data_IF_484777317780
#
_entry.id   IF_484777317780
#
_cell.length_a   1.000
_cell.length_b   1.000
_cell.length_c   1.000
_cell.angle_alpha   90.00
_cell.angle_beta   90.00
_cell.angle_gamma   90.00
#
_symmetry.space_group_name_H-M   'P 1'
#
loop_
_entity.id
_entity.type
_entity.pdbx_description
1 polymer ?
#
# COMPACT_ATOMS: atom_id res chain seq x y z
N UNK A 1 -1.68 8.10 -15.60
CA UNK A 1 -1.12 6.84 -15.86
C UNK A 1 -2.03 6.33 -17.44
N UNK A 2 -2.78 7.70 -17.90
CA UNK A 2 -2.81 7.96 -19.14
C UNK A 2 -1.41 7.96 -20.66
N UNK A 3 -1.01 8.37 -20.12
CA UNK A 3 0.49 8.56 -21.10
C UNK A 3 1.84 7.80 -19.62
N UNK A 4 2.01 6.47 -20.66
CA UNK A 4 3.43 5.97 -19.57
C UNK A 4 4.84 6.53 -19.90
N UNK A 5 4.85 7.48 -20.67
CA UNK A 5 5.85 8.24 -20.27
C UNK A 5 6.03 9.11 -19.79
N UNK A 6 4.74 9.31 -19.14
CA UNK A 6 4.96 10.49 -17.64
C UNK A 6 5.30 9.44 -16.02
N UNK A 7 6.36 10.45 -15.59
CA UNK A 7 6.86 9.74 -14.80
C UNK A 7 6.24 9.79 -13.55
N UNK A 8 6.05 8.86 -12.66
CA UNK A 8 5.42 8.87 -11.15
C UNK A 8 5.84 9.99 -10.17
N UNK A 9 7.10 10.46 -10.64
CA UNK A 9 7.42 11.40 -9.89
C UNK A 9 6.84 12.61 -9.93
N UNK A 10 5.81 12.98 -11.21
CA UNK A 10 4.71 13.73 -11.46
C UNK A 10 3.42 13.96 -10.37
N UNK A 11 3.42 12.65 -9.90
CA UNK A 11 2.45 12.90 -8.98
C UNK A 11 2.12 13.17 -7.74
N UNK A 12 4.09 13.54 -7.42
CA UNK A 12 3.79 14.48 -6.28
C UNK A 12 4.30 16.13 -6.49
N UNK A 13 4.78 16.43 -7.45
CA UNK A 13 4.45 17.60 -7.95
C UNK A 13 2.88 18.12 -8.21
N UNK A 14 2.23 17.05 -8.53
CA UNK A 14 0.51 17.23 -8.82
C UNK A 14 -0.26 17.41 -7.99
N UNK A 15 -0.02 16.68 -6.50
CA UNK A 15 -0.44 16.75 -5.31
C UNK A 15 0.00 18.01 -4.71
N UNK A 16 1.03 18.70 -4.57
CA UNK A 16 1.77 19.81 -3.81
C UNK A 16 1.01 20.94 -4.86
N UNK A 17 0.48 20.67 -6.30
CA UNK A 17 -0.17 21.95 -6.47
C UNK A 17 -1.74 21.82 -6.25
N UNK A 18 -2.18 21.04 -6.02
CA UNK A 18 -3.37 20.50 -5.71
C UNK A 18 -3.51 21.00 -3.97
N UNK A 19 -2.51 21.15 -3.33
CA UNK A 19 -2.52 21.57 -1.72
C UNK A 19 -2.67 23.02 -1.94
N UNK A 20 -1.64 23.62 -2.98
CA UNK A 20 -1.29 24.80 -2.68
C UNK A 20 -2.51 25.71 -3.42
N UNK A 21 -3.27 25.05 -4.61
CA UNK A 21 -4.69 25.83 -5.16
C UNK A 21 -5.30 25.51 -3.92
N UNK A 22 -5.67 24.08 -3.81
CA UNK A 22 -6.94 24.15 -2.34
C UNK A 22 -6.99 25.44 -1.12
N UNK A 23 -5.68 25.46 -1.07
CA UNK A 23 -5.38 26.67 0.30
C UNK A 23 -6.01 27.52 -0.42
N UNK A 24 -5.21 27.80 -1.42
CA UNK A 24 -5.94 29.32 -2.00
C UNK A 24 -7.40 29.69 -2.30
N UNK A 25 -8.00 28.60 -2.68
CA UNK A 25 -9.47 28.69 -3.08
C UNK A 25 -10.35 29.06 -1.67
N UNK A 26 -9.67 27.98 -0.33
CA UNK A 26 -10.13 28.14 0.95
C UNK A 26 -10.24 29.52 1.26
N UNK A 27 -9.18 30.16 1.19
CA UNK A 27 -8.68 31.23 1.46
C UNK A 27 -9.63 32.49 0.98
N UNK A 28 -9.89 32.37 -0.21
CA UNK A 28 -10.76 33.36 -0.91
C UNK A 28 -12.17 32.92 -0.44
N UNK A 29 -12.33 31.98 -0.34
CA UNK A 29 -13.96 32.02 0.12
C UNK A 29 -14.02 31.91 1.36
N UNK A 30 -13.41 31.56 2.57
CA UNK A 30 -13.67 31.98 3.56
C UNK A 30 -13.12 32.64 4.14
N UNK A 31 -11.96 33.72 3.52
CA UNK A 31 -11.02 34.92 4.15
C UNK A 31 -10.34 34.53 5.20
N UNK A 32 -9.75 33.50 5.60
CA UNK A 32 -9.16 32.57 6.08
C UNK A 32 -8.72 31.23 5.46
N UNK A 33 -6.83 31.38 5.72
CA UNK A 33 -6.81 29.56 5.40
C UNK A 33 -7.17 28.50 6.21
N UNK A 34 -6.98 27.22 5.95
CA UNK A 34 -7.27 26.37 7.15
C UNK A 34 -6.15 26.46 7.82
N UNK A 35 -6.91 25.66 8.97
CA UNK A 35 -6.08 26.08 10.17
C UNK A 35 -4.61 24.84 10.20
N UNK A 36 -5.58 23.67 9.58
CA UNK A 36 -5.03 22.40 9.18
C UNK A 36 -4.73 21.84 8.42
N UNK A 37 -3.86 20.81 7.34
CA UNK A 37 -3.92 19.94 6.55
C UNK A 37 -3.33 19.16 7.20
N UNK A 38 -4.04 17.91 6.27
CA UNK A 38 -3.83 16.58 7.10
C UNK A 38 -3.99 15.86 5.46
N UNK A 39 -2.71 15.00 5.63
CA UNK A 39 -2.67 14.12 3.84
C UNK A 39 -3.09 12.70 4.11
N UNK A 40 -4.63 12.32 4.01
CA UNK A 40 -4.98 10.69 3.92
C UNK A 40 -5.03 9.91 2.59
N UNK A 41 -4.94 8.32 2.49
CA UNK A 41 -4.36 7.79 1.80
C UNK A 41 -4.41 6.36 1.60
N UNK A 42 -5.18 5.81 0.99
CA UNK A 42 -4.91 4.28 0.54
C UNK A 42 -4.13 4.11 -0.62
N UNK A 43 -3.09 2.87 -0.42
CA UNK A 43 -2.76 2.05 -1.63
C UNK A 43 -1.61 3.00 -2.19
N UNK A 44 -1.85 3.67 -3.68
CA UNK A 44 -0.87 4.80 -4.51
C UNK A 44 -1.58 6.06 -3.65
N UNK A 45 -2.49 6.17 -2.78
CA UNK A 45 -2.69 7.40 -1.57
C UNK A 45 -1.95 7.27 -0.62
N UNK A 46 -1.59 5.94 -0.04
CA UNK A 46 -0.69 5.80 0.55
C UNK A 46 0.75 6.31 0.39
N UNK A 47 1.10 5.73 -0.49
CA UNK A 47 2.67 6.33 -0.97
C UNK A 47 2.74 7.92 -1.23
N UNK A 48 1.39 8.51 -1.71
CA UNK A 48 1.43 10.08 -1.34
C UNK A 48 1.70 10.77 -0.40
N UNK A 49 0.70 10.02 0.83
CA UNK A 49 0.56 10.02 2.02
C UNK A 49 2.22 10.62 2.50
N UNK A 50 2.87 9.13 2.55
CA UNK A 50 4.04 9.14 2.76
C UNK A 50 5.30 9.97 2.33
N UNK A 51 5.23 10.52 1.02
CA UNK A 51 6.28 11.39 0.27
C UNK A 51 5.43 12.35 0.45
N UNK A 52 4.57 13.06 1.26
CA UNK A 52 3.77 15.01 1.44
C UNK A 52 4.84 14.75 3.21
N UNK A 53 4.66 13.62 3.89
CA UNK A 53 5.35 13.97 5.20
C UNK A 53 6.83 13.73 5.34
N UNK A 54 7.03 13.06 3.89
CA UNK A 54 9.07 13.23 3.87
C UNK A 54 9.65 14.53 3.04
N UNK A 55 8.54 14.83 2.31
CA UNK A 55 8.94 16.20 1.31
C UNK A 55 8.45 17.45 1.39
N UNK A 56 6.86 17.16 2.14
CA UNK A 56 6.53 18.84 1.90
C UNK A 56 5.68 18.55 3.11
N UNK A 57 6.47 18.01 4.19
CA UNK A 57 6.36 18.32 5.80
C UNK A 57 5.45 19.99 6.21
N UNK A 58 6.18 21.05 5.29
CA UNK A 58 5.69 22.27 5.61
C UNK A 58 4.35 22.71 4.92
N UNK A 59 3.51 21.90 4.11
CA UNK A 59 2.49 21.90 3.44
C UNK A 59 1.00 20.93 4.70
N UNK A 60 1.97 20.13 5.12
CA UNK A 60 0.89 19.45 6.37
C UNK A 60 1.02 19.15 7.22
N UNK A 61 0.05 19.35 8.56
CA UNK A 61 0.67 19.01 9.82
C UNK A 61 0.41 17.62 10.22
N UNK A 62 -0.17 16.66 9.21
CA UNK A 62 0.37 15.03 9.57
C UNK A 62 -0.34 14.16 8.21
N UNK A 63 -0.31 12.85 8.59
CA UNK A 63 -0.59 12.13 7.47
C UNK A 63 -1.27 10.66 7.74
N UNK A 64 -2.06 10.02 7.75
CA UNK A 64 -2.72 8.77 7.63
C UNK A 64 -2.27 7.95 6.12
N UNK A 65 -1.76 6.84 6.40
CA UNK A 65 -1.25 6.31 5.39
C UNK A 65 -1.87 4.25 5.61
N UNK A 66 -2.74 4.31 4.68
CA UNK A 66 -3.59 3.08 4.36
C UNK A 66 -2.91 2.06 3.10
N UNK A 67 -2.15 1.01 4.05
CA UNK A 67 -1.55 0.61 2.97
C UNK A 67 -0.40 0.52 1.54
N UNK A 68 0.19 1.70 1.99
CA UNK A 68 0.82 2.84 1.20
C UNK A 68 1.47 1.91 0.01
N UNK A 69 1.95 1.96 -0.54
CA UNK A 69 3.05 1.14 -1.81
C UNK A 69 4.64 1.81 -0.86
N UNK A 70 5.55 0.97 -1.05
CA UNK A 70 7.05 1.29 -0.53
C UNK A 70 7.96 0.91 -1.96
N UNK A 71 8.30 1.92 -1.78
CA UNK A 71 9.53 2.10 -3.60
C UNK A 71 10.74 2.44 -3.04
N UNK A 72 11.61 1.16 -3.46
CA UNK A 72 12.88 1.16 -2.73
C UNK A 72 13.90 0.78 -4.17
N UNK A 73 14.79 1.34 -4.03
CA UNK A 73 15.30 1.29 -5.57
C UNK A 73 16.80 -0.05 -5.47
N UNK A 74 16.84 -0.29 -4.05
CA UNK A 74 18.09 -1.38 -3.52
C UNK A 74 17.32 -2.37 -2.75
N UNK A 75 15.70 -2.27 -2.45
CA UNK A 75 14.98 -3.45 -1.50
C UNK A 75 13.67 -4.28 -2.92
N UNK A 76 12.94 -4.81 -2.09
CA UNK A 76 11.77 -5.36 -2.53
C UNK A 76 11.00 -3.97 -3.16
N UNK A 77 10.32 -4.45 -4.31
CA UNK A 77 9.49 -3.24 -5.15
C UNK A 77 8.48 -4.48 -5.91
N UNK A 78 7.21 -3.67 -6.62
CA UNK A 78 6.44 -4.80 -7.09
C UNK A 78 6.95 -5.11 -7.97
N UNK A 79 7.71 -4.73 -8.61
CA UNK A 79 8.55 -5.34 -10.41
C UNK A 79 9.35 -6.49 -9.90
N UNK A 80 9.90 -6.67 -8.84
CA UNK A 80 10.27 -7.89 -8.85
C UNK A 80 9.40 -9.03 -8.26
N UNK A 81 8.60 -8.50 -7.17
CA UNK A 81 7.84 -10.14 -6.82
C UNK A 81 6.55 -10.12 -7.75
N UNK A 82 5.92 -9.37 -8.39
CA UNK A 82 4.62 -9.32 -8.73
C UNK A 82 4.23 -10.79 -9.92
N UNK A 83 6.00 -10.38 -10.76
CA UNK A 83 5.95 -11.50 -11.85
C UNK A 83 5.86 -13.05 -11.18
N UNK A 84 6.78 -13.08 -10.58
CA UNK A 84 6.51 -14.41 -9.77
C UNK A 84 5.63 -14.77 -9.16
N UNK A 85 4.54 -13.80 -8.47
CA UNK A 85 3.18 -14.28 -7.87
C UNK A 85 2.47 -14.69 -9.30
N UNK A 86 2.61 -14.14 -10.35
CA UNK A 86 2.01 -14.68 -11.17
C UNK A 86 2.29 -15.61 -11.66
N UNK A 87 3.31 -15.82 -12.15
CA UNK A 87 3.57 -17.16 -12.57
C UNK A 87 3.63 -18.41 -11.61
N UNK A 88 3.89 -17.81 -10.58
CA UNK A 88 3.72 -18.93 -9.45
C UNK A 88 2.15 -19.44 -8.98
N UNK A 89 1.63 -18.53 -9.38
CA UNK A 89 -0.43 -18.55 -8.97
C UNK A 89 -0.31 -19.25 -10.05
N UNK A 90 -0.31 -19.11 -11.27
CA UNK A 90 -0.75 -19.96 -12.44
C UNK A 90 -0.79 -21.24 -12.13
N UNK A 91 0.80 -21.98 -12.12
CA UNK A 91 1.24 -22.98 -11.63
C UNK A 91 0.47 -23.71 -10.66
N UNK A 92 0.31 -23.00 -9.45
CA UNK A 92 -0.39 -23.08 -8.17
C UNK A 92 -1.52 -23.78 -8.44
N UNK A 93 -2.62 -22.84 -9.14
CA UNK A 93 -3.99 -22.92 -9.34
C UNK A 93 -4.04 -24.54 -10.37
N UNK A 94 -3.15 -24.62 -11.19
CA UNK A 94 -3.30 -25.99 -11.73
C UNK A 94 -2.51 -27.26 -11.64
N UNK A 95 -2.17 -26.91 -10.19
CA UNK A 95 -1.33 -28.48 -9.33
C UNK A 95 -2.55 -29.16 -8.44
N UNK A 96 -1.99 -30.02 -8.17
CA UNK A 96 -2.70 -31.08 -7.20
C UNK A 96 -1.78 -31.52 -6.10
N UNK A 97 -2.45 -32.14 -5.18
CA UNK A 97 -1.67 -32.69 -3.90
C UNK A 97 -0.07 -31.92 -3.43
N UNK A 98 0.84 -32.91 -3.49
CA UNK A 98 2.10 -32.77 -2.75
C UNK A 98 2.39 -31.51 -3.90
N UNK A 99 2.16 -31.33 -5.33
CA UNK A 99 2.92 -30.59 -5.71
C UNK A 99 2.26 -28.99 -5.43
N UNK A 100 1.01 -29.01 -5.41
CA UNK A 100 -0.02 -27.81 -5.08
C UNK A 100 0.60 -27.21 -3.31
N UNK A 101 1.17 -28.05 -2.56
CA UNK A 101 1.67 -27.82 -1.46
C UNK A 101 2.63 -27.06 -1.50
N UNK A 102 3.72 -28.01 -2.07
CA UNK A 102 4.97 -26.79 -2.52
C UNK A 102 5.14 -25.56 -3.23
N UNK A 103 4.31 -25.55 -4.37
CA UNK A 103 3.36 -24.57 -5.11
C UNK A 103 3.20 -23.13 -3.78
N UNK A 104 2.31 -23.51 -3.05
CA UNK A 104 1.91 -22.70 -2.06
C UNK A 104 2.90 -22.55 -1.23
N UNK A 105 3.56 -22.94 -0.89
CA UNK A 105 4.53 -22.55 0.41
C UNK A 105 6.21 -21.74 -0.35
N UNK A 106 5.74 -21.93 -1.29
CA UNK A 106 6.82 -21.35 -2.84
C UNK A 106 6.67 -19.54 -2.83
N UNK A 107 5.41 -19.62 -3.06
CA UNK A 107 4.70 -18.15 -2.66
C UNK A 107 4.28 -17.97 -1.47
N UNK A 108 4.15 -18.42 -0.49
CA UNK A 108 4.45 -17.77 1.09
C UNK A 108 5.85 -17.47 1.10
N UNK A 109 7.07 -18.36 0.71
CA UNK A 109 8.34 -17.85 0.86
C UNK A 109 8.86 -16.59 -0.19
N UNK A 110 7.99 -16.23 -0.55
CA UNK A 110 7.71 -15.34 -1.87
C UNK A 110 6.94 -13.51 -1.33
N UNK A 111 6.43 -14.37 -0.22
CA UNK A 111 5.90 -12.75 0.66
C UNK A 111 4.48 -12.85 0.62
N UNK A 112 3.51 -13.90 -0.26
CA UNK A 112 2.32 -13.87 0.06
C UNK A 112 1.68 -14.02 1.52
N UNK A 113 1.11 -13.67 1.93
CA UNK A 113 0.33 -14.04 2.90
C UNK A 113 -0.22 -15.53 3.96
N UNK A 114 0.13 -16.17 4.44
CA UNK A 114 -0.34 -17.57 4.50
C UNK A 114 -1.67 -17.08 5.44
N UNK A 115 -2.80 -18.53 5.27
CA UNK A 115 -3.83 -18.33 5.62
C UNK A 115 -4.95 -17.40 4.40
N UNK A 116 -4.67 -16.51 3.66
CA UNK A 116 -4.89 -15.52 2.54
C UNK A 116 -4.99 -16.39 1.34
N UNK A 117 -4.76 -17.43 1.54
CA UNK A 117 -5.03 -18.02 0.06
C UNK A 117 -6.30 -18.40 -1.10
N UNK A 118 -7.06 -18.25 -0.40
CA UNK A 118 -8.43 -17.94 -0.94
C UNK A 118 -8.72 -16.39 -1.93
N UNK A 119 -7.69 -15.53 -1.10
CA UNK A 119 -8.09 -14.53 -1.95
C UNK A 119 -6.77 -14.17 -3.04
N UNK A 120 -5.78 -15.12 -3.58
CA UNK A 120 -5.37 -14.88 -4.56
C UNK A 120 -5.29 -14.87 -5.71
N UNK A 121 -6.35 -15.64 -6.38
CA UNK A 121 -7.44 -15.71 -7.44
C UNK A 121 -7.88 -14.75 -7.92
N UNK A 122 -8.52 -13.90 -6.99
CA UNK A 122 -9.23 -12.46 -7.49
C UNK A 122 -7.94 -11.90 -7.37
N UNK A 123 -7.05 -11.40 -6.59
CA UNK A 123 -5.71 -10.97 -6.41
C UNK A 123 -4.87 -11.24 -8.22
N UNK A 124 -4.76 -12.11 -8.36
CA UNK A 124 -4.14 -12.40 -9.78
C UNK A 124 -5.07 -12.09 -10.95
N UNK A 125 -6.23 -12.17 -10.90
CA UNK A 125 -7.34 -11.83 -11.98
C UNK A 125 -7.22 -10.13 -11.84
N UNK A 126 -7.24 -9.67 -10.21
CA UNK A 126 -8.13 -8.06 -10.49
C UNK A 126 -6.90 -7.24 -10.49
N UNK A 127 -5.77 -7.97 -9.69
CA UNK A 127 -4.90 -6.88 -9.11
C UNK A 127 -3.54 -6.90 -9.73
N UNK A 128 -2.80 -8.07 -9.87
CA UNK A 128 -1.59 -8.29 -10.09
C UNK A 128 -1.61 -8.01 -11.64
N UNK A 129 -2.07 -8.59 -12.76
CA UNK A 129 -1.41 -7.87 -13.85
C UNK A 129 -1.75 -6.52 -14.19
N UNK A 130 -2.91 -6.12 -13.73
CA UNK A 130 -3.00 -4.34 -13.85
C UNK A 130 -2.03 -3.75 -13.05
N UNK A 131 -1.22 -3.84 -12.12
CA UNK A 131 -0.62 -3.41 -11.51
C UNK A 131 0.59 -3.15 -12.49
N UNK A 132 0.99 -4.42 -12.79
CA UNK A 132 2.09 -4.82 -13.72
C UNK A 132 2.03 -3.98 -14.74
N UNK A 133 0.82 -3.99 -15.35
CA UNK A 133 0.63 -3.26 -16.96
C UNK A 133 0.63 -1.95 -16.44
N UNK A 134 0.28 -1.26 -14.99
CA UNK A 134 0.30 0.27 -14.93
C UNK A 134 1.25 0.70 -14.35
N UNK A 135 2.32 -0.08 -13.76
CA UNK A 135 3.74 0.28 -13.18
C UNK A 135 4.99 -0.17 -14.60
N UNK A 136 4.59 -1.36 -15.25
CA UNK A 136 5.80 -1.85 -15.84
C UNK A 136 6.58 -0.56 -16.83
N UNK A 137 5.98 -0.38 -17.80
CA UNK A 137 6.83 1.06 -18.83
C UNK A 137 6.76 1.61 -18.31
N UNK A 138 6.24 2.15 -17.00
CA UNK A 138 6.52 3.84 -16.21
C UNK A 138 7.97 3.55 -15.76
N UNK A 139 8.26 2.38 -15.37
CA UNK A 139 9.74 2.11 -14.76
C UNK A 139 10.68 1.32 -15.61
N UNK A 140 10.20 0.50 -16.54
CA UNK A 140 11.21 0.04 -17.44
C UNK A 140 10.28 0.33 -19.59
N UNK A 141 10.97 1.45 -19.85
CA UNK A 141 10.87 1.51 -21.39
C UNK A 141 10.52 0.32 -22.60
N UNK A 142 11.60 -0.71 -21.80
CA UNK A 142 11.47 -2.18 -23.00
C UNK A 142 10.38 -3.44 -21.80
N UNK A 143 9.65 -2.88 -21.07
CA UNK A 143 8.78 -3.75 -20.46
C UNK A 143 7.20 -4.55 -21.56
N UNK A 144 7.50 -5.58 -21.10
CA UNK A 144 6.67 -6.46 -21.74
C UNK A 144 5.18 -5.65 -22.32
N UNK A 145 4.67 -5.58 -23.67
CA UNK A 145 3.19 -4.86 -24.07
C UNK A 145 2.11 -6.37 -23.48
N UNK A 146 1.31 -6.30 -22.52
CA UNK A 146 0.18 -7.44 -22.50
C UNK A 146 -1.20 -7.38 -22.61
N UNK A 147 -1.66 -8.04 -22.57
CA UNK A 147 -3.40 -7.30 -22.62
C UNK A 147 -3.91 -7.71 -21.52
N UNK A 148 -4.43 -6.79 -20.85
CA UNK A 148 -5.41 -6.92 -20.12
C UNK A 148 -6.25 -7.70 -19.37
N UNK A 149 -6.49 -8.58 -18.26
CA UNK A 149 -7.38 -10.14 -18.57
C UNK A 149 -8.69 -9.72 -18.50
N UNK A 150 -9.15 -8.75 -19.19
CA UNK A 150 -10.99 -8.56 -19.42
C UNK A 150 -11.46 -9.63 -20.26
N UNK A 151 -11.05 -10.62 -20.57
CA UNK A 151 -11.52 -11.92 -21.11
C UNK A 151 -11.20 -12.81 -20.16
N UNK A 152 -12.40 -14.02 -20.37
CA UNK A 152 -12.72 -14.70 -19.87
C UNK A 152 -11.95 -15.61 -19.29
N UNK A 153 -10.58 -15.36 -19.77
CA UNK A 153 -9.65 -16.46 -19.63
C UNK A 153 -8.91 -16.22 -18.26
N UNK A 154 -9.40 -16.50 -17.26
CA UNK A 154 -8.71 -16.18 -15.97
C UNK A 154 -7.75 -16.92 -15.44
N UNK A 155 -6.50 -17.15 -15.89
CA UNK A 155 -5.42 -17.98 -16.04
C UNK A 155 -4.38 -17.55 -16.85
N UNK A 156 -4.31 -16.40 -17.81
CA UNK A 156 -3.31 -15.75 -18.69
C UNK A 156 -1.94 -15.33 -17.77
N UNK A 157 -1.36 -16.28 -17.76
CA UNK A 157 0.26 -16.10 -18.00
C UNK A 157 0.94 -15.40 -19.09
N UNK A 158 1.03 -13.92 -19.09
CA UNK A 158 1.35 -13.39 -20.32
C UNK A 158 2.80 -13.88 -20.69
N UNK A 159 2.70 -14.94 -21.48
CA UNK A 159 4.15 -15.67 -22.03
C UNK A 159 5.56 -14.45 -21.75
N UNK A 160 5.28 -13.29 -22.53
CA UNK A 160 5.89 -12.24 -22.70
C UNK A 160 6.46 -11.89 -20.90
N UNK A 161 5.58 -11.59 -19.92
CA UNK A 161 6.56 -11.91 -18.69
C UNK A 161 7.20 -12.32 -18.45
N UNK A 162 7.38 -13.78 -18.61
CA UNK A 162 7.94 -14.75 -18.17
C UNK A 162 9.33 -15.24 -18.93
N UNK A 163 9.38 -14.46 -20.07
CA UNK A 163 10.59 -13.78 -21.17
C UNK A 163 11.74 -12.40 -20.43
N UNK A 164 10.91 -11.55 -20.03
CA UNK A 164 11.31 -10.16 -18.80
C UNK A 164 12.27 -10.47 -18.74
N UNK A 165 13.99 -9.99 -18.93
CA UNK A 165 14.79 -10.29 -18.54
C UNK A 165 15.53 -9.30 -17.14
N UNK A 166 14.69 -9.61 -15.80
CA UNK A 166 14.56 -8.78 -14.54
C UNK A 166 15.72 -8.50 -14.28
N UNK A 167 16.72 -9.48 -14.56
CA UNK A 167 18.11 -9.23 -13.83
C UNK A 167 19.28 -8.37 -14.80
N UNK A 168 18.97 -8.39 -16.28
CA UNK A 168 19.51 -7.37 -17.02
C UNK A 168 19.15 -5.95 -17.14
N UNK A 169 17.49 -6.45 -16.75
CA UNK A 169 17.14 -4.80 -16.32
C UNK A 169 16.77 -3.52 -14.73
N UNK A 170 17.70 -4.91 -14.25
CA UNK A 170 17.31 -4.08 -12.67
C UNK A 170 17.91 -2.64 -12.61
N UNK A 171 19.43 -2.69 -13.05
CA UNK A 171 19.71 -1.26 -13.14
C UNK A 171 18.46 -0.18 -13.56
N UNK A 172 18.36 -0.20 -14.64
CA UNK A 172 17.25 0.62 -15.58
C UNK A 172 15.83 0.55 -14.33
N UNK A 173 15.39 -0.08 -13.96
CA UNK A 173 14.40 0.39 -12.94
C UNK A 173 14.93 0.69 -11.84
N UNK A 174 15.62 0.34 -11.34
CA UNK A 174 16.68 0.79 -10.08
C UNK A 174 16.51 2.88 -10.07
N UNK A 175 17.21 2.68 -11.13
CA UNK A 175 17.40 4.23 -11.72
C UNK A 175 15.82 4.78 -11.83
N UNK A 176 14.90 4.39 -12.10
CA UNK A 176 13.89 5.01 -12.25
C UNK A 176 12.89 5.14 -10.94
N UNK A 177 13.10 4.16 -10.30
CA UNK A 177 12.20 4.01 -8.60
C UNK A 177 13.27 5.03 -7.34
N UNK A 178 14.35 5.39 -8.13
CA UNK A 178 15.21 6.19 -7.19
C UNK A 178 14.31 7.40 -6.67
N UNK A 179 13.90 8.53 -8.00
CA UNK A 179 13.29 9.74 -7.62
C UNK A 179 12.03 9.13 -6.80
N UNK A 180 11.49 8.39 -6.87
CA UNK A 180 10.59 8.27 -6.31
C UNK A 180 10.38 7.34 -4.73
N UNK A 181 11.37 6.58 -4.12
CA UNK A 181 11.69 6.05 -3.30
C UNK A 181 10.96 6.67 -2.04
N UNK A 182 10.88 6.07 -1.07
CA UNK A 182 10.90 6.62 0.15
C UNK A 182 12.14 6.32 0.61
N UNK A 183 12.67 7.79 1.64
CA UNK A 183 13.60 7.38 2.57
C UNK A 183 13.07 7.02 4.06
N UNK A 184 12.00 7.86 4.57
CA UNK A 184 11.57 7.30 5.69
C UNK A 184 11.78 8.53 6.50
N UNK A 185 12.22 9.80 6.04
CA UNK A 185 13.06 10.70 6.66
C UNK A 185 11.40 11.42 6.85
N UNK A 186 10.68 11.10 7.55
CA UNK A 186 9.19 12.03 7.84
C UNK A 186 9.82 12.94 8.71
N UNK A 187 8.68 14.63 8.49
CA UNK A 187 8.72 15.83 9.13
C UNK A 187 7.69 16.18 9.41
N UNK A 188 6.56 15.27 9.16
CA UNK A 188 5.45 15.21 10.15
C UNK A 188 4.68 14.26 10.40
N UNK A 189 3.86 14.11 11.57
CA UNK A 189 3.37 12.70 12.19
C UNK A 189 2.85 12.26 11.41
N UNK A 190 3.29 10.41 11.14
CA UNK A 190 2.12 9.38 10.02
C UNK A 190 1.95 8.32 10.65
N UNK A 191 0.80 8.18 10.80
CA UNK A 191 0.04 6.53 11.07
C UNK A 191 0.13 6.20 10.32
N UNK A 192 0.59 4.62 10.19
CA UNK A 192 0.53 3.86 8.60
C UNK A 192 -0.38 2.84 9.62
N UNK A 193 -1.69 2.12 8.70
CA UNK A 193 -2.48 1.23 9.06
C UNK A 193 -2.78 0.40 7.88
N UNK A 194 -2.07 -0.87 8.34
CA UNK A 194 -2.04 -2.04 6.82
C UNK A 194 -2.52 -3.66 7.71
N UNK A 195 -3.34 -4.07 6.61
CA UNK A 195 -3.55 -5.61 7.12
C UNK A 195 -2.17 -6.57 6.51
N UNK A 196 -2.27 -7.38 7.63
CA UNK A 196 -1.44 -8.65 7.23
C UNK A 196 -1.73 -9.62 6.26
N UNK A 197 -2.80 -9.47 5.91
CA UNK A 197 -2.97 -10.26 4.60
C UNK A 197 -2.84 -9.78 3.55
N UNK A 198 -2.61 -8.85 3.27
CA UNK A 198 -3.00 -7.92 1.97
C UNK A 198 -1.87 -8.36 1.13
N UNK A 199 -2.45 -9.38 0.21
CA UNK A 199 -1.90 -10.13 -1.42
C UNK A 199 -1.77 -9.09 -1.89
N UNK A 200 -1.72 -7.76 -1.81
CA UNK A 200 -1.10 -7.11 -3.32
C UNK A 200 0.18 -6.47 -2.89
N UNK A 201 0.33 -5.58 -1.60
CA UNK A 201 1.02 -5.42 -0.75
C UNK A 201 1.47 -5.40 0.82
N UNK A 202 2.33 -7.19 0.24
CA UNK A 202 2.86 -7.70 1.93
C UNK A 202 3.12 -7.29 2.73
N UNK A 203 2.96 -6.97 3.89
CA UNK A 203 3.10 -6.19 5.08
C UNK A 203 4.39 -6.66 5.50
N UNK A 204 5.67 -7.32 5.24
CA UNK A 204 7.02 -7.34 5.25
C UNK A 204 7.72 -6.65 4.56
N UNK A 205 7.30 -6.47 3.33
CA UNK A 205 7.80 -5.99 2.07
C UNK A 205 7.35 -4.29 2.07
N UNK A 206 6.20 -3.76 2.48
CA UNK A 206 5.74 -2.48 1.98
C UNK A 206 5.81 -1.69 3.25
N UNK A 207 5.15 -2.23 4.46
CA UNK A 207 4.93 -1.64 5.66
C UNK A 207 5.97 -1.57 6.96
N UNK A 208 6.52 -3.15 7.06
CA UNK A 208 7.41 -3.24 8.35
C UNK A 208 8.61 -2.77 7.01
N UNK A 209 8.91 -2.82 5.95
CA UNK A 209 9.99 -2.28 5.21
C UNK A 209 10.45 -1.17 5.22
N UNK A 210 9.23 -0.31 5.19
CA UNK A 210 9.34 1.18 5.47
C UNK A 210 9.53 1.70 7.09
N UNK A 211 8.54 1.35 7.91
CA UNK A 211 8.79 1.50 8.99
C UNK A 211 10.09 1.15 9.23
N UNK A 212 10.86 0.21 9.24
CA UNK A 212 12.28 0.06 9.45
C UNK A 212 13.56 1.09 8.73
N UNK A 213 12.73 2.04 7.68
CA UNK A 213 13.71 3.23 7.02
C UNK A 213 13.00 4.48 7.49
N UNK A 214 12.21 4.90 8.35
CA UNK A 214 11.46 5.88 9.55
C UNK A 214 12.38 5.34 10.32
N UNK A 215 12.64 4.32 11.29
CA UNK A 215 13.39 3.87 12.15
C UNK A 215 15.15 4.55 12.20
N UNK A 216 15.38 3.59 10.65
CA UNK A 216 16.96 4.01 10.63
C UNK A 216 17.20 5.49 10.33
N UNK A 217 15.96 6.48 9.65
CA UNK A 217 16.59 8.06 9.58
C UNK A 217 16.36 8.38 10.69
N UNK A 218 16.05 8.02 11.80
CA UNK A 218 15.84 8.54 12.98
C UNK A 218 14.37 9.27 13.72
N UNK A 219 13.54 8.81 12.76
CA UNK A 219 12.05 9.45 12.50
C UNK A 219 11.19 8.54 13.32
N UNK A 220 11.32 7.61 14.23
CA UNK A 220 10.07 6.54 14.77
C UNK A 220 9.15 7.06 15.69
N UNK A 221 9.75 8.65 16.53
CA UNK A 221 8.78 9.18 17.16
C UNK A 221 7.99 9.71 16.98
N UNK A 222 7.90 10.23 15.37
CA UNK A 222 6.42 10.81 14.20
C UNK A 222 6.30 9.70 13.79
N UNK A 223 6.01 8.39 13.91
CA UNK A 223 5.57 7.30 13.08
C UNK A 223 4.82 6.48 13.92
N UNK A 224 3.61 6.08 13.53
CA UNK A 224 2.79 4.88 14.34
C UNK A 224 2.63 3.71 12.84
N UNK A 225 2.59 2.59 13.68
CA UNK A 225 2.36 0.98 12.70
C UNK A 225 1.58 0.38 13.33
N UNK A 226 0.34 0.59 12.96
CA UNK A 226 -0.63 -0.48 13.77
C UNK A 226 -1.45 -1.63 12.36
N UNK A 227 -0.69 -2.58 12.53
CA UNK A 227 -0.49 -3.98 12.08
C UNK A 227 -2.19 -4.47 12.10
N UNK A 228 -3.07 -4.35 11.33
CA UNK A 228 -4.40 -5.14 11.60
C UNK A 228 -4.38 -6.88 11.07
N UNK A 229 -5.34 -7.55 12.52
CA UNK A 229 -4.61 -8.94 11.66
C UNK A 229 -5.94 -9.52 10.87
N UNK A 230 -5.46 -10.09 10.26
CA UNK A 230 -6.29 -10.38 9.06
C UNK A 230 -7.33 -9.34 8.10
N UNK A 231 -6.32 -8.16 7.70
CA UNK A 231 -7.09 -7.22 7.17
C UNK A 231 -6.19 -7.66 6.16
N UNK A 232 -6.70 -7.09 4.53
CA UNK A 232 -6.46 -7.16 3.21
C UNK A 232 -6.56 -5.62 2.97
N UNK A 233 -5.83 -5.91 1.36
CA UNK A 233 -5.40 -4.44 1.01
C UNK A 233 -6.53 -3.32 0.91
N UNK A 234 -8.16 -3.98 1.12
CA UNK A 234 -9.39 -2.83 0.97
C UNK A 234 -10.09 -4.05 1.33
N UNK A 235 -11.60 -3.27 2.21
CA UNK A 235 -12.65 -4.01 2.55
C UNK A 235 -13.65 -4.25 1.33
N UNK A 236 -13.79 -3.37 0.33
CA UNK A 236 -14.44 -4.51 -0.64
C UNK A 236 -14.19 -5.55 -1.22
N UNK A 237 -13.38 -6.40 -0.30
CA UNK A 237 -13.30 -7.51 -0.74
C UNK A 237 -13.92 -8.60 0.77
N UNK A 238 -14.22 -8.07 1.47
CA UNK A 238 -14.99 -8.45 3.01
C UNK A 238 -16.40 -9.78 2.49
N UNK A 239 -16.87 -8.70 1.72
CA UNK A 239 -17.86 -9.34 1.30
C UNK A 239 -17.91 -11.24 0.43
N UNK A 240 -16.64 -11.54 0.26
CA UNK A 240 -16.40 -12.23 -0.64
C UNK A 240 -15.74 -13.51 0.43
N UNK A 241 -15.25 -13.04 1.92
CA UNK A 241 -15.20 -13.86 2.77
C UNK A 241 -16.44 -14.08 3.83
N UNK A 242 -15.61 -15.33 4.49
CA UNK A 242 -16.68 -15.85 5.46
C UNK A 242 -16.44 -15.42 6.67
N UNK A 243 -16.07 -14.41 6.98
CA UNK A 243 -16.02 -13.57 8.43
C UNK A 243 -14.17 -14.02 9.18
N UNK A 244 -13.64 -14.54 8.55
CA UNK A 244 -12.22 -14.98 8.78
C UNK A 244 -11.25 -13.39 8.98
N UNK A 245 -11.98 -12.60 7.42
CA UNK A 245 -10.99 -11.40 7.18
C UNK A 245 -11.62 -10.23 8.32
N UNK A 246 -10.33 -8.77 8.47
CA UNK A 246 -11.06 -8.11 9.46
C UNK A 246 -11.06 -6.74 8.48
N UNK A 247 -11.55 -5.79 8.99
CA UNK A 247 -12.02 -4.85 7.83
C UNK A 247 -10.85 -3.87 8.75
N UNK A 248 -10.47 -3.13 7.28
CA UNK A 248 -9.05 -2.00 8.09
C UNK A 248 -9.52 -0.55 7.89
N UNK A 249 -11.06 -0.11 6.99
CA UNK A 249 -11.30 1.18 7.03
C UNK A 249 -11.36 1.61 8.75
N UNK A 250 -12.21 1.12 9.68
CA UNK A 250 -12.22 1.44 11.02
C UNK A 250 -11.04 1.74 11.79
N UNK A 251 -9.87 1.00 11.80
CA UNK A 251 -8.56 1.28 12.26
C UNK A 251 -8.33 2.81 11.57
N UNK A 252 -8.26 3.12 9.97
CA UNK A 252 -7.98 3.72 9.30
C UNK A 252 -8.91 5.13 10.06
N UNK A 253 -10.34 5.38 10.23
CA UNK A 253 -10.98 6.66 10.47
C UNK A 253 -10.47 6.57 12.16
N UNK A 254 -10.37 5.36 12.82
CA UNK A 254 -9.99 6.05 14.50
C UNK A 254 -8.05 6.37 14.49
N UNK A 255 -7.37 6.13 13.73
CA UNK A 255 -5.64 6.74 13.07
C UNK A 255 -6.25 8.53 13.36
N UNK A 256 -7.08 8.27 12.00
CA UNK A 256 -6.83 9.65 11.69
C UNK A 256 -7.74 10.68 13.06
N UNK A 257 -8.66 10.49 13.79
CA UNK A 257 -8.98 10.82 15.07
C UNK A 257 -7.70 10.83 15.91
N UNK A 258 -7.20 9.79 15.99
CA UNK A 258 -5.96 10.15 16.45
C UNK A 258 -4.81 10.77 16.47
N UNK A 259 -4.34 10.98 15.21
CA UNK A 259 -3.56 12.17 14.36
C UNK A 259 -3.76 13.61 14.52
N UNK A 260 -5.38 13.74 14.19
CA UNK A 260 -5.77 15.18 15.03
C UNK A 260 -5.54 15.34 16.26
N UNK A 261 -5.45 14.51 17.45
CA UNK A 261 -5.21 14.80 18.40
C UNK A 261 -4.06 15.02 18.86
N UNK A 262 -3.09 14.16 18.22
CA UNK A 262 -1.72 14.13 18.58
C UNK A 262 -1.36 15.91 18.26
N UNK A 263 -1.90 15.77 16.87
CA UNK A 263 -1.66 17.23 16.12
C UNK A 263 -1.63 18.46 17.13
N UNK A 264 -2.98 18.48 17.59
CA UNK A 264 -3.68 19.63 17.94
C UNK A 264 -3.51 19.40 19.41
N UNK A 265 -3.31 19.03 20.33
CA UNK A 265 -3.08 18.37 21.72
C UNK A 265 -1.73 17.82 22.00
N UNK A 266 -1.06 17.44 21.56
CA UNK A 266 0.46 16.67 21.58
C UNK A 266 -0.11 15.29 22.43
N UNK A 267 -1.37 14.70 22.30
CA UNK A 267 -1.56 13.47 22.55
C UNK A 267 -1.43 12.01 22.08
N UNK A 268 -0.37 11.44 22.44
CA UNK A 268 0.64 11.19 21.68
C UNK A 268 -0.38 9.50 21.05
N UNK A 269 -0.58 9.07 19.83
CA UNK A 269 -1.37 7.79 19.72
C UNK A 269 -1.09 6.81 20.16
N UNK A 270 -1.35 5.79 20.48
CA UNK A 270 -0.98 4.63 21.01
C UNK A 270 0.02 3.60 20.12
N UNK A 271 0.62 3.23 20.76
CA UNK A 271 1.88 2.67 20.58
C UNK A 271 1.54 1.75 18.92
N UNK A 272 2.56 1.21 17.96
CA UNK A 272 2.75 0.34 17.24
C UNK A 272 2.76 -0.75 17.41
N UNK A 273 1.64 -2.16 16.81
CA UNK A 273 1.60 -3.18 17.26
C UNK A 273 0.43 -3.93 16.66
N UNK A 274 0.22 -5.25 16.60
CA UNK A 274 -0.38 -6.01 15.85
C UNK A 274 -1.93 -5.92 16.72
N UNK A 275 -3.22 -5.23 16.10
CA UNK A 275 -4.28 -4.83 16.52
C UNK A 275 -5.21 -6.34 16.08
N UNK A 276 -5.96 -6.76 16.87
CA UNK A 276 -7.28 -7.51 16.66
C UNK A 276 -8.24 -7.00 16.54
N UNK A 277 -9.40 -7.50 15.76
CA UNK A 277 -10.76 -6.78 15.89
C UNK A 277 -11.51 -7.71 16.61
N UNK A 278 -11.89 -7.01 17.80
CA UNK A 278 -13.15 -7.18 18.77
C UNK A 278 -14.04 -8.12 18.09
N UNK A 279 -14.54 -8.72 17.59
CA UNK A 279 -15.71 -9.19 17.11
C UNK A 279 -16.91 -8.79 16.41
N UNK A 280 -16.52 -8.12 15.30
CA UNK A 280 -17.03 -6.96 14.36
C UNK A 280 -18.45 -7.09 14.08
N UNK A 281 -18.92 -8.70 13.85
CA UNK A 281 -19.85 -9.30 13.80
C UNK A 281 -20.84 -9.00 14.95
N UNK A 282 -20.55 -8.87 15.89
CA UNK A 282 -21.73 -9.08 16.43
C UNK A 282 -22.42 -7.83 17.22
N UNK A 283 -22.25 -6.48 16.43
CA UNK A 283 -22.57 -5.28 16.86
C UNK A 283 -23.02 -4.16 15.73
N UNK A 284 -23.25 -3.93 15.21
CA UNK A 284 -23.40 -2.44 14.18
C UNK A 284 -22.28 -1.24 14.06
N UNK A 285 -22.48 -0.22 13.71
CA UNK A 285 -21.62 0.71 13.46
C UNK A 285 -20.83 1.19 14.48
N UNK A 286 -21.48 0.97 15.97
CA UNK A 286 -20.79 1.28 17.24
C UNK A 286 -19.79 0.39 17.42
N UNK A 287 -19.50 -0.42 17.42
CA UNK A 287 -17.94 -1.06 17.14
C UNK A 287 -16.81 -0.53 16.68
N UNK A 288 -17.40 0.14 15.61
CA UNK A 288 -15.54 1.13 15.10
C UNK A 288 -15.08 2.28 15.99
N UNK A 289 -16.31 3.17 16.99
CA UNK A 289 -15.49 3.81 17.87
C UNK A 289 -14.74 3.07 19.12
N UNK A 290 -14.82 1.90 18.97
CA UNK A 290 -14.30 0.58 20.29
C UNK A 290 -13.12 0.13 19.34
N UNK A 291 -12.21 0.43 18.42
CA UNK A 291 -11.21 -0.43 17.94
C UNK A 291 -10.11 -0.35 19.42
N UNK A 292 -9.44 -1.32 19.54
CA UNK A 292 -8.05 -1.37 20.05
C UNK A 292 -7.11 0.06 20.02
N UNK A 293 -7.60 0.75 19.41
CA UNK A 293 -6.68 1.91 19.14
C UNK A 293 -7.54 3.13 20.66
N UNK A 294 -8.52 3.16 21.12
CA UNK A 294 -9.15 3.66 21.84
C UNK A 294 -9.14 3.65 23.40
N UNK A 295 -7.93 2.70 23.63
CA UNK A 295 -7.99 2.11 24.84
C UNK A 295 -6.49 2.64 25.81
#
# INVERSE_FOLDING_TARGET
LRDPARSMAEWEHSYVQLLEVTKRALGLRFAQLPHRTFALGVSNGGYVARILAERHADEIDGAVDWEGVHWDSEGEHLLKTLPEWVAGFAAYARAQGAERSRLRERLVELGLPPGAERHWAIYHQMYWLVTLWLYGRNLDPDWPTFALPWSNDWLQDPADLASYPADERASCVASRIRPIANTGRIGAPLITVAGNWDCLLPFAHHQAAYTAKVAAAGCAHLHRLYEIDRGNHVDGLLRLDRGDEQPVLPYFEAAFTRLERWVERGEEPPPSGLYRAVDVLAGGAELYADTNLEA
#
